data_IF_913663126564
#
_entry.id   IF_913663126564
#
_cell.length_a   1.000
_cell.length_b   1.000
_cell.length_c   1.000
_cell.angle_alpha   90.00
_cell.angle_beta   90.00
_cell.angle_gamma   90.00
#
_symmetry.space_group_name_H-M   'P 1'
#
loop_
_entity.id
_entity.type
_entity.pdbx_description
1 polymer ?
#
# COMPACT_ATOMS: atom_id res chain seq x y z
N UNK A 1 0.63 11.25 19.15
CA UNK A 1 1.89 9.90 18.87
C UNK A 1 1.38 8.54 18.40
N UNK A 2 0.29 8.41 17.44
CA UNK A 2 -0.01 7.26 16.56
C UNK A 2 -0.16 7.51 15.26
N UNK A 3 0.44 8.51 14.64
CA UNK A 3 0.86 8.90 13.78
C UNK A 3 2.30 8.18 13.09
N UNK A 4 3.09 7.84 13.39
CA UNK A 4 4.26 7.85 13.22
C UNK A 4 4.20 6.16 12.94
N UNK A 5 3.65 5.12 13.43
CA UNK A 5 3.49 3.99 13.05
C UNK A 5 2.52 3.55 11.97
N UNK A 6 1.45 4.75 11.46
CA UNK A 6 0.78 5.05 10.19
C UNK A 6 2.06 5.27 8.63
N UNK A 7 2.27 6.35 9.13
CA UNK A 7 3.34 6.74 8.17
C UNK A 7 4.26 6.28 8.07
N UNK A 8 5.07 5.07 8.49
CA UNK A 8 5.61 3.74 8.53
C UNK A 8 5.50 2.47 7.97
N UNK A 9 4.40 1.91 8.42
CA UNK A 9 3.49 1.34 8.28
C UNK A 9 2.95 1.87 6.09
N UNK A 10 2.50 2.86 6.34
CA UNK A 10 1.98 3.54 4.64
C UNK A 10 3.50 3.56 3.46
N UNK A 11 4.98 4.25 4.31
CA UNK A 11 5.93 4.36 2.89
C UNK A 11 6.07 2.60 2.92
N UNK A 12 6.22 1.67 4.10
CA UNK A 12 6.44 0.25 3.82
C UNK A 12 5.60 -0.45 2.69
N UNK A 13 4.50 0.35 2.59
CA UNK A 13 2.80 -0.45 1.61
C UNK A 13 3.59 0.27 0.33
N UNK A 14 3.96 1.77 -0.01
CA UNK A 14 4.41 2.35 -1.06
C UNK A 14 5.68 1.68 -1.30
N UNK A 15 6.47 1.36 -0.37
CA UNK A 15 8.24 0.35 -1.00
C UNK A 15 7.71 -1.05 -1.93
N UNK A 16 6.80 -1.55 -1.22
CA UNK A 16 6.25 -2.71 -1.65
C UNK A 16 5.92 -2.53 -3.19
N UNK A 17 4.90 -1.83 -3.30
CA UNK A 17 4.06 -1.26 -4.20
C UNK A 17 5.02 -0.67 -5.35
N UNK A 18 5.80 -0.19 -4.93
CA UNK A 18 6.85 0.31 -5.77
C UNK A 18 7.91 -0.27 -6.70
N UNK A 19 8.89 -1.11 -6.15
CA UNK A 19 9.84 -1.76 -5.97
C UNK A 19 9.57 -3.74 -5.63
N UNK A 20 8.52 -3.63 -5.64
CA UNK A 20 8.28 -5.27 -5.63
C UNK A 20 7.08 -5.59 -6.00
N UNK A 21 7.05 -6.39 -6.92
CA UNK A 21 5.93 -7.48 -7.74
C UNK A 21 4.87 -7.71 -6.39
N UNK A 22 4.83 -7.77 -5.73
CA UNK A 22 4.17 -8.28 -4.47
C UNK A 22 2.91 -8.09 -4.74
N UNK A 23 1.93 -9.38 -4.51
CA UNK A 23 0.18 -9.20 -4.51
C UNK A 23 -0.40 -8.46 -3.20
N UNK A 24 -1.39 -7.78 -3.56
CA UNK A 24 -1.87 -6.83 -2.47
C UNK A 24 -2.28 -8.37 -1.04
N UNK A 25 -2.56 -9.05 -1.62
CA UNK A 25 -2.63 -10.14 -0.03
C UNK A 25 -1.22 -10.35 0.33
N UNK A 26 -0.40 -10.84 -0.04
CA UNK A 26 1.23 -10.74 -0.03
C UNK A 26 1.23 -9.42 1.33
N UNK A 27 1.06 -8.40 0.48
CA UNK A 27 1.37 -7.07 1.82
C UNK A 27 0.64 -7.46 2.81
N UNK A 28 -0.71 -7.67 2.76
CA UNK A 28 -1.60 -7.76 3.75
C UNK A 28 -0.81 -8.47 5.00
N UNK A 29 -0.43 -9.71 4.93
CA UNK A 29 0.17 -10.44 5.33
C UNK A 29 1.73 -10.10 5.76
N UNK A 30 2.46 -9.56 5.36
CA UNK A 30 3.66 -8.67 5.48
C UNK A 30 3.40 -7.68 6.91
N UNK A 31 2.63 -7.11 6.80
CA UNK A 31 2.34 -6.14 7.41
C UNK A 31 1.33 -6.30 8.35
N UNK A 32 0.37 -7.23 8.63
CA UNK A 32 0.05 -7.75 9.96
C UNK A 32 -1.98 -7.18 9.34
N UNK A 33 -2.05 -6.81 7.96
CA UNK A 33 -3.83 -5.90 7.85
C UNK A 33 -4.32 -7.76 8.10
N UNK A 34 -5.52 -7.46 8.47
CA UNK A 34 -6.86 -8.25 8.61
C UNK A 34 -6.80 -9.07 7.61
N UNK A 35 -7.08 -8.29 6.34
CA UNK A 35 -7.32 -8.46 4.79
C UNK A 35 -7.29 -7.79 4.01
N UNK A 36 -7.23 -7.84 2.71
CA UNK A 36 -7.11 -6.61 1.48
C UNK A 36 -8.23 -5.65 1.58
N UNK A 37 -9.56 -5.82 2.25
CA UNK A 37 -9.99 -4.73 2.25
C UNK A 37 -10.04 -3.70 3.27
N UNK A 38 -9.04 -3.77 4.43
CA UNK A 38 -8.40 -3.16 5.53
C UNK A 38 -7.27 -2.67 4.86
N UNK A 39 -6.53 -2.97 4.45
CA UNK A 39 -5.38 -2.36 3.81
C UNK A 39 -5.61 -1.56 2.87
N UNK A 40 -6.91 -1.94 1.98
CA UNK A 40 -7.25 -1.01 1.24
C UNK A 40 -8.06 0.17 1.53
N UNK A 41 -8.96 -0.02 2.11
CA UNK A 41 -9.52 1.36 3.58
C UNK A 41 -8.33 2.20 3.80
N UNK A 42 -7.51 1.63 4.58
CA UNK A 42 -6.13 2.07 5.41
C UNK A 42 -5.10 2.97 4.60
N UNK A 43 -5.09 2.42 2.92
CA UNK A 43 -3.95 3.10 2.03
C UNK A 43 -4.70 4.13 1.66
N UNK A 44 -6.13 4.18 1.13
CA UNK A 44 -6.75 4.46 0.58
C UNK A 44 -7.12 6.12 1.28
N UNK A 45 -7.38 5.99 2.61
CA UNK A 45 -7.24 6.71 3.36
C UNK A 45 -6.19 7.79 3.54
N UNK A 46 -5.05 7.48 3.56
CA UNK A 46 -3.57 7.77 3.96
C UNK A 46 -2.88 8.46 2.27
N UNK A 47 -3.60 7.80 0.98
CA UNK A 47 -3.17 8.00 -0.41
C UNK A 47 -4.23 8.84 -1.45
N UNK A 48 -5.42 8.47 -0.46
CA UNK A 48 -6.56 9.18 -1.59
C UNK A 48 -7.09 7.99 -2.72
N UNK A 49 -6.22 7.32 -3.08
CA UNK A 49 -6.36 5.77 -3.94
C UNK A 49 -5.97 4.44 -3.10
N UNK A 50 -6.60 3.43 -4.16
CA UNK A 50 -6.52 2.18 -3.98
C UNK A 50 -4.84 1.51 -3.99
N UNK A 51 -4.15 0.71 -3.02
CA UNK A 51 -2.98 0.24 -3.44
C UNK A 51 -2.81 -0.49 -5.22
N UNK A 52 -3.70 -0.91 -5.42
CA UNK A 52 -3.75 -1.98 -6.84
C UNK A 52 -4.20 -0.44 -8.34
N UNK A 53 -4.56 1.11 -7.53
CA UNK A 53 -4.68 2.18 -8.47
C UNK A 53 -3.33 2.84 -8.67
N UNK A 54 -2.84 2.89 -7.50
CA UNK A 54 -1.45 3.67 -7.28
C UNK A 54 -0.21 2.27 -8.12
N UNK A 55 -0.54 0.93 -7.95
CA UNK A 55 0.86 0.26 -8.61
C UNK A 55 0.09 0.57 -10.08
N UNK A 56 -1.07 0.47 -10.49
CA UNK A 56 -1.47 0.97 -11.91
C UNK A 56 -0.72 1.84 -12.64
N UNK A 57 -0.82 3.26 -11.64
CA UNK A 57 -0.52 4.28 -12.11
C UNK A 57 0.93 4.75 -11.96
N UNK A 58 1.85 4.06 -11.16
CA UNK A 58 3.59 3.64 -11.00
C UNK A 58 3.54 3.24 -12.90
N UNK A 59 3.21 2.21 -13.31
CA UNK A 59 3.40 1.50 -14.49
C UNK A 59 3.23 2.46 -15.70
N UNK A 60 2.16 3.63 -15.24
CA UNK A 60 1.83 4.20 -16.45
C UNK A 60 2.73 5.25 -16.93
N UNK A 61 4.01 5.50 -15.69
CA UNK A 61 4.62 6.65 -15.64
C UNK A 61 5.97 6.53 -16.53
N UNK A 62 6.17 5.24 -17.17
CA UNK A 62 7.26 4.75 -17.63
C UNK A 62 7.49 5.14 -19.05
N UNK A 63 7.06 6.13 -19.61
CA UNK A 63 7.38 7.14 -20.83
C UNK A 63 8.25 7.68 -20.37
#
# INVERSE_FOLDING_TARGET
MQSYIINYRLSLVEHCLKYSDKRVNEIVAELGFTDESHLNKFFKQQKGISPKAFRKSLLTVSE
#
